data_IF_430143911284
#
_entry.id   IF_430143911284
#
_cell.length_a   1.000
_cell.length_b   1.000
_cell.length_c   1.000
_cell.angle_alpha   90.00
_cell.angle_beta   90.00
_cell.angle_gamma   90.00
#
_symmetry.space_group_name_H-M   'P 1'
#
loop_
_entity.id
_entity.type
_entity.pdbx_description
1 polymer ?
#
# COMPACT_ATOMS: atom_id res chain seq x y z
N UNK A 1 54.42 18.71 -19.39
CA UNK A 1 53.28 17.87 -20.16
C UNK A 1 52.70 16.72 -19.57
N UNK A 2 53.62 15.55 -18.66
CA UNK A 2 53.06 15.15 -17.85
C UNK A 2 52.00 14.68 -17.17
N UNK A 3 52.10 15.84 -16.10
CA UNK A 3 50.49 16.40 -15.41
C UNK A 3 49.69 16.51 -15.77
N UNK A 4 49.37 17.07 -16.83
CA UNK A 4 48.21 17.09 -17.66
C UNK A 4 47.20 15.61 -18.13
N UNK A 5 48.55 14.95 -18.32
CA UNK A 5 47.73 13.40 -18.88
C UNK A 5 47.50 12.30 -17.45
N UNK A 6 48.24 12.93 -16.34
CA UNK A 6 47.81 11.69 -15.02
C UNK A 6 46.72 13.04 -14.63
N UNK A 7 46.02 14.12 -14.76
CA UNK A 7 44.44 14.75 -14.84
C UNK A 7 44.03 14.21 -15.21
N UNK A 8 44.02 14.05 -16.37
CA UNK A 8 42.84 13.74 -17.46
C UNK A 8 42.60 12.28 -17.59
N UNK A 9 43.53 10.85 -17.00
CA UNK A 9 43.06 9.98 -16.13
C UNK A 9 42.21 9.64 -15.18
N UNK A 10 42.85 10.48 -14.41
CA UNK A 10 41.97 10.26 -12.66
C UNK A 10 40.47 10.80 -13.12
N UNK A 11 40.52 12.06 -13.62
CA UNK A 11 39.27 12.19 -14.40
C UNK A 11 38.35 11.53 -14.81
N UNK A 12 38.86 10.69 -15.65
CA UNK A 12 37.78 9.52 -16.38
C UNK A 12 38.03 8.35 -15.73
N UNK A 13 38.88 7.81 -14.35
CA UNK A 13 39.00 7.14 -13.48
C UNK A 13 37.24 7.27 -12.99
N UNK A 14 37.31 8.64 -12.08
CA UNK A 14 36.48 9.39 -11.13
C UNK A 14 34.81 9.41 -12.46
N UNK A 15 34.62 9.82 -13.44
CA UNK A 15 33.57 9.47 -14.08
C UNK A 15 33.13 8.24 -14.90
N UNK A 16 34.21 7.05 -15.27
CA UNK A 16 33.91 5.72 -15.12
C UNK A 16 33.43 4.93 -13.83
N UNK A 17 34.23 5.63 -12.43
CA UNK A 17 33.21 4.84 -11.25
C UNK A 17 32.30 5.53 -11.03
N UNK A 18 31.93 6.97 -10.98
CA UNK A 18 30.36 7.76 -11.52
C UNK A 18 29.40 6.60 -11.91
N UNK A 19 30.07 6.26 -13.53
CA UNK A 19 28.92 5.75 -14.24
C UNK A 19 28.32 4.57 -13.79
N UNK A 20 29.28 3.49 -13.08
CA UNK A 20 29.31 2.20 -12.42
C UNK A 20 28.38 2.42 -11.29
N UNK A 21 28.35 3.04 -10.92
CA UNK A 21 27.70 3.25 -9.46
C UNK A 21 26.27 3.50 -10.05
N UNK A 22 26.07 4.53 -10.59
CA UNK A 22 24.77 5.13 -11.76
C UNK A 22 24.57 3.94 -11.91
N UNK A 23 24.53 3.41 -13.26
CA UNK A 23 23.99 2.17 -13.66
C UNK A 23 23.77 0.51 -12.42
N UNK A 24 24.89 0.74 -11.56
CA UNK A 24 24.27 -0.26 -10.45
C UNK A 24 23.43 0.35 -9.80
N UNK A 25 23.12 1.14 -9.12
CA UNK A 25 22.03 1.90 -8.73
C UNK A 25 20.81 1.38 -9.46
N UNK A 26 20.19 2.11 -11.07
CA UNK A 26 19.63 1.99 -12.11
C UNK A 26 19.11 0.63 -11.70
N UNK A 27 20.08 -0.28 -11.66
CA UNK A 27 19.61 -1.93 -11.82
C UNK A 27 18.87 -2.33 -10.53
N UNK A 28 19.14 -2.20 -10.14
CA UNK A 28 18.28 -2.18 -8.67
C UNK A 28 17.16 -1.28 -8.50
N UNK A 29 17.36 0.05 -8.63
CA UNK A 29 15.83 1.15 -8.71
C UNK A 29 14.51 1.01 -9.59
N UNK A 30 15.42 0.50 -10.77
CA UNK A 30 14.50 0.58 -11.61
C UNK A 30 13.33 -0.63 -11.66
N UNK A 31 13.56 -2.04 -11.62
CA UNK A 31 12.73 -3.02 -11.42
C UNK A 31 11.65 -2.67 -10.19
N UNK A 32 12.42 -1.87 -9.01
CA UNK A 32 11.08 -1.34 -7.84
C UNK A 32 10.41 -0.44 -8.22
N UNK A 33 11.09 0.40 -8.69
CA UNK A 33 9.88 1.97 -9.49
C UNK A 33 9.23 1.30 -11.04
N UNK A 34 9.23 0.15 -10.80
CA UNK A 34 8.60 -0.52 -12.12
C UNK A 34 7.34 -1.51 -11.11
N UNK A 35 7.79 -1.82 -10.42
CA UNK A 35 6.66 -3.28 -10.03
C UNK A 35 5.62 -2.16 -8.78
N UNK A 36 6.46 -1.55 -8.17
CA UNK A 36 5.63 -0.49 -7.58
C UNK A 36 4.57 0.55 -8.81
N UNK A 37 4.94 0.79 -9.71
CA UNK A 37 4.00 1.45 -10.29
C UNK A 37 2.65 0.57 -10.91
N UNK A 38 3.24 -0.69 -11.39
CA UNK A 38 2.34 -1.75 -11.60
C UNK A 38 1.31 -2.29 -10.70
N UNK A 39 2.15 -2.38 -9.48
CA UNK A 39 0.86 -2.87 -8.42
C UNK A 39 0.23 -1.70 -8.03
N UNK A 40 0.45 -0.05 -7.92
CA UNK A 40 -0.28 0.32 -7.32
C UNK A 40 -1.37 0.73 -8.34
N UNK A 41 -0.87 1.02 -9.79
CA UNK A 41 -1.86 1.39 -10.68
C UNK A 41 -3.07 0.56 -10.99
N UNK A 42 -2.10 -0.62 -11.06
CA UNK A 42 -3.17 -1.95 -11.40
C UNK A 42 -4.95 -1.18 -10.28
N UNK A 43 -4.37 -1.37 -8.82
CA UNK A 43 -5.32 -1.74 -7.56
C UNK A 43 -6.44 -0.57 -7.91
N UNK A 44 -5.46 0.72 -8.23
CA UNK A 44 -5.95 1.94 -8.50
C UNK A 44 -6.93 1.77 -9.65
N UNK A 45 -6.81 1.77 -10.93
CA UNK A 45 -7.79 0.87 -11.83
C UNK A 45 -8.93 0.19 -12.08
N UNK A 46 -8.19 -0.70 -11.26
CA UNK A 46 -9.59 -2.00 -11.44
C UNK A 46 -10.00 -2.19 -10.30
N UNK A 47 -9.59 -1.78 -8.79
CA UNK A 47 -10.34 -1.77 -7.52
C UNK A 47 -11.04 -0.73 -7.26
N UNK A 48 -10.21 0.66 -7.44
CA UNK A 48 -10.86 1.98 -7.19
C UNK A 48 -11.67 2.47 -8.48
N UNK A 49 -11.19 2.41 -9.86
CA UNK A 49 -12.03 2.46 -11.05
C UNK A 49 -11.30 4.16 -11.45
N UNK A 50 -10.21 4.41 -11.04
CA UNK A 50 -9.14 5.42 -11.43
C UNK A 50 -8.33 5.77 -12.67
N UNK A 51 -8.96 6.72 -13.18
CA UNK A 51 -8.08 6.95 -14.56
C UNK A 51 -6.57 7.12 -14.56
N UNK A 52 -5.96 6.73 -15.48
CA UNK A 52 -4.50 6.75 -15.67
C UNK A 52 -3.94 7.96 -15.44
N UNK A 53 -4.50 9.32 -15.74
CA UNK A 53 -4.00 10.45 -15.76
C UNK A 53 -4.11 10.87 -14.31
N UNK A 54 -5.23 10.35 -12.95
CA UNK A 54 -5.15 10.88 -11.53
C UNK A 54 -4.26 9.72 -11.24
N UNK A 55 -3.88 8.37 -11.67
CA UNK A 55 -2.75 7.63 -10.79
C UNK A 55 -1.79 8.33 -11.42
N UNK A 56 -1.42 8.67 -11.88
CA UNK A 56 0.47 9.51 -12.64
C UNK A 56 0.45 10.73 -11.62
N UNK A 57 -0.98 11.79 -11.78
CA UNK A 57 -0.79 12.63 -10.78
C UNK A 57 -0.59 12.31 -9.13
N UNK A 58 -1.45 11.35 -8.52
CA UNK A 58 -1.74 11.24 -7.11
C UNK A 58 -0.77 10.46 -6.48
N UNK A 59 -0.55 8.78 -7.22
CA UNK A 59 0.35 7.78 -6.73
C UNK A 59 1.65 7.91 -7.92
N UNK A 60 1.86 8.25 -8.83
CA UNK A 60 3.50 8.33 -9.15
C UNK A 60 4.08 9.63 -9.39
N UNK A 61 3.52 10.50 -9.18
CA UNK A 61 4.15 11.97 -9.72
C UNK A 61 5.52 12.71 -9.14
N UNK A 62 5.93 11.55 -7.82
CA UNK A 62 6.79 11.99 -7.08
C UNK A 62 7.80 11.30 -7.26
N UNK A 63 8.88 12.25 -7.32
CA UNK A 63 10.65 11.43 -7.46
C UNK A 63 10.76 10.55 -6.31
N UNK A 64 11.30 9.18 -6.75
CA UNK A 64 11.76 8.80 -8.21
C UNK A 64 10.51 7.98 -8.93
N UNK A 65 9.33 7.63 -8.31
CA UNK A 65 8.03 7.09 -9.32
C UNK A 65 7.67 7.53 -10.30
N UNK A 66 8.21 8.98 -10.60
CA UNK A 66 7.74 9.98 -12.09
C UNK A 66 8.85 9.49 -12.86
N UNK A 67 9.52 9.05 -12.41
CA UNK A 67 10.59 8.40 -13.63
C UNK A 67 9.82 7.12 -14.30
N UNK A 68 9.01 6.33 -13.81
CA UNK A 68 7.98 5.60 -14.25
C UNK A 68 7.15 5.90 -15.23
N UNK A 69 6.62 5.02 -16.34
CA UNK A 69 5.05 4.73 -16.73
C UNK A 69 4.61 3.82 -16.41
N UNK A 70 3.38 3.84 -17.27
CA UNK A 70 2.36 2.59 -17.00
C UNK A 70 1.38 2.73 -18.12
N UNK A 71 1.07 1.54 -18.38
CA UNK A 71 0.28 0.71 -19.42
C UNK A 71 -0.62 0.19 -18.86
N UNK A 72 -2.00 0.70 -18.69
CA UNK A 72 -3.14 0.01 -18.46
C UNK A 72 -4.43 -1.07 -19.37
N UNK A 73 -4.34 -2.07 -19.30
CA UNK A 73 -4.86 -3.02 -20.40
C UNK A 73 -5.99 -3.92 -19.68
N UNK A 74 -6.89 -3.15 -20.51
CA UNK A 74 -8.36 -3.60 -19.86
C UNK A 74 -9.18 -5.00 -20.03
N UNK A 75 -8.35 -5.34 -21.13
CA UNK A 75 -8.97 -6.57 -21.87
C UNK A 75 -8.75 -8.05 -20.85
N UNK A 76 -7.05 -7.66 -20.68
CA UNK A 76 -6.46 -8.66 -19.81
C UNK A 76 -6.67 -8.44 -18.86
N UNK A 77 -7.28 -7.65 -18.14
CA UNK A 77 -6.95 -6.68 -16.35
C UNK A 77 -6.30 -6.53 -16.09
N UNK A 78 -4.58 -5.73 -16.20
CA UNK A 78 -3.31 -5.88 -15.85
C UNK A 78 -2.72 -4.09 -16.33
N UNK A 79 -1.84 -4.33 -15.34
CA UNK A 79 -1.00 -2.97 -16.09
C UNK A 79 0.11 -3.07 -15.85
N UNK A 80 1.12 -2.73 -16.78
CA UNK A 80 2.61 -2.53 -17.00
C UNK A 80 3.37 -1.98 -16.42
N UNK A 81 4.25 -1.79 -15.87
CA UNK A 81 5.02 -0.74 -15.12
C UNK A 81 6.44 -0.49 -16.11
N UNK A 82 7.35 0.21 -16.66
CA UNK A 82 8.24 0.21 -16.76
C UNK A 82 9.41 2.16 -17.04
N UNK A 83 10.59 1.16 -16.29
CA UNK A 83 11.03 3.44 -16.27
C UNK A 83 11.90 3.05 -17.39
N UNK A 84 12.23 3.85 -18.25
CA UNK A 84 12.52 4.60 -19.88
C UNK A 84 12.21 3.23 -20.90
N UNK A 85 11.49 2.40 -20.50
CA UNK A 85 11.01 1.21 -21.46
C UNK A 85 12.46 0.30 -20.90
N UNK A 86 12.29 0.15 -19.77
CA UNK A 86 13.07 -0.87 -19.48
C UNK A 86 12.86 -1.41 -17.95
N UNK A 87 13.43 -2.52 -17.26
CA UNK A 87 12.71 -3.30 -16.44
C UNK A 87 11.47 -3.89 -16.62
N UNK A 88 10.32 -3.75 -17.17
CA UNK A 88 9.16 -3.59 -17.19
C UNK A 88 9.22 -4.77 -16.16
N UNK A 89 7.45 -4.57 -15.69
CA UNK A 89 6.99 -5.15 -14.21
C UNK A 89 5.51 -5.03 -14.77
N UNK A 90 4.73 -6.04 -14.32
CA UNK A 90 3.03 -6.56 -14.85
C UNK A 90 2.06 -7.12 -13.65
N UNK A 91 1.55 -6.25 -13.23
CA UNK A 91 0.13 -6.20 -12.13
C UNK A 91 -0.97 -6.63 -12.88
N UNK A 92 -1.46 -8.27 -11.88
CA UNK A 92 -2.60 -8.35 -12.84
C UNK A 92 -3.52 -8.11 -11.85
N UNK A 93 -4.65 -8.40 -11.74
CA UNK A 93 -6.14 -8.42 -11.50
C UNK A 93 -7.26 -9.40 -11.60
N UNK A 94 -7.47 -9.83 -10.35
CA UNK A 94 -8.17 -10.88 -9.96
C UNK A 94 -9.02 -10.68 -9.19
N UNK A 95 -10.16 -11.07 -10.03
CA UNK A 95 -11.43 -10.94 -9.05
C UNK A 95 -11.93 -11.81 -8.04
N UNK A 96 -12.40 -10.61 -6.62
CA UNK A 96 -12.06 -10.87 -4.96
C UNK A 96 -10.81 -11.43 -4.34
N UNK A 97 -9.38 -10.85 -5.46
CA UNK A 97 -8.49 -11.11 -4.73
C UNK A 97 -7.57 -9.81 -4.69
N UNK A 98 -7.74 -8.89 -5.62
CA UNK A 98 -7.17 -7.43 -6.08
C UNK A 98 -6.18 -7.66 -7.22
N UNK A 99 -5.19 -6.26 -7.03
CA UNK A 99 -3.72 -6.81 -7.75
C UNK A 99 -2.94 -7.46 -7.37
N UNK A 100 -1.98 -8.66 -8.15
CA UNK A 100 -0.95 -9.34 -8.04
C UNK A 100 -0.06 -9.03 -8.87
N UNK A 101 1.21 -9.01 -8.19
CA UNK A 101 2.47 -8.35 -8.80
C UNK A 101 3.19 -9.81 -9.81
N UNK A 102 3.24 -9.96 -10.90
CA UNK A 102 3.78 -11.08 -11.38
C UNK A 102 5.49 -11.29 -11.26
N UNK A 103 6.10 -12.22 -10.75
CA UNK A 103 7.38 -12.03 -10.28
C UNK A 103 7.74 -13.84 -10.17
N UNK A 104 7.86 -14.37 -8.98
CA UNK A 104 8.91 -15.85 -9.67
C UNK A 104 7.35 -16.99 -9.81
N UNK A 105 6.50 -16.84 -9.83
CA UNK A 105 5.69 -17.38 -10.86
C UNK A 105 4.98 -16.54 -12.20
N UNK A 106 4.52 -17.20 -12.73
CA UNK A 106 4.35 -17.08 -14.23
C UNK A 106 2.68 -16.46 -14.02
N UNK A 107 2.67 -16.10 -14.97
CA UNK A 107 1.18 -15.10 -14.82
C UNK A 107 -0.17 -16.37 -15.07
N UNK A 108 0.01 -17.37 -16.47
CA UNK A 108 -1.00 -18.31 -16.14
C UNK A 108 -0.77 -19.14 -14.37
N UNK A 109 0.07 -19.17 -14.00
CA UNK A 109 0.40 -20.04 -13.00
C UNK A 109 -0.95 -18.89 -11.91
N UNK A 110 -0.54 -17.47 -11.66
CA UNK A 110 -1.06 -16.81 -10.70
C UNK A 110 -2.65 -16.63 -11.19
N UNK A 111 -2.81 -16.90 -12.22
CA UNK A 111 -4.67 -16.58 -12.93
C UNK A 111 -4.85 -17.89 -12.51
N UNK A 112 -4.33 -19.49 -12.50
CA UNK A 112 -5.06 -20.48 -12.09
C UNK A 112 -5.27 -20.67 -10.71
N UNK A 113 -4.61 -20.28 -9.84
CA UNK A 113 -4.88 -20.31 -8.58
C UNK A 113 -5.99 -19.57 -8.20
N UNK A 114 -7.04 -20.73 -7.12
CA UNK A 114 -8.07 -20.68 -6.66
C UNK A 114 -8.23 -20.53 -5.53
N UNK A 115 -9.13 -19.53 -4.86
CA UNK A 115 -9.39 -19.10 -3.91
C UNK A 115 -10.70 -18.82 -3.00
N UNK A 116 -11.01 -19.61 -2.23
CA UNK A 116 -12.91 -19.37 -1.47
C UNK A 116 -12.85 -17.99 -0.78
N UNK A 117 -13.15 -16.78 -1.84
CA UNK A 117 -13.79 -15.72 -1.46
C UNK A 117 -15.13 -15.98 -0.42
N UNK A 118 -15.02 -16.20 0.95
CA UNK A 118 -16.41 -16.11 1.74
C UNK A 118 -17.08 -15.09 1.09
N UNK A 119 -18.90 -15.17 0.53
CA UNK A 119 -19.30 -14.37 0.47
C UNK A 119 -19.31 -13.08 1.96
N UNK A 120 -19.48 -11.95 1.44
CA UNK A 120 -19.82 -11.23 2.33
C UNK A 120 -20.84 -11.16 2.88
N UNK A 121 -21.01 -10.91 3.83
CA UNK A 121 -22.48 -11.65 4.64
C UNK A 121 -22.99 -10.10 4.37
N UNK A 122 -24.73 -10.49 4.77
CA UNK A 122 -25.26 -8.61 4.55
C UNK A 122 -24.92 -7.70 5.56
N UNK A 123 -24.08 -6.39 4.90
CA UNK A 123 -23.92 -5.43 6.19
C UNK A 123 -24.76 -4.62 6.46
N UNK A 124 -26.06 -4.91 5.97
CA UNK A 124 -27.24 -4.00 6.14
C UNK A 124 -27.33 -4.03 8.08
N UNK A 125 -26.72 -4.61 9.15
CA UNK A 125 -26.65 -4.62 10.08
C UNK A 125 -25.63 -3.97 10.47
N UNK A 126 -24.48 -2.86 9.82
CA UNK A 126 -23.48 -1.98 10.19
C UNK A 126 -23.89 -1.31 11.39
N UNK A 127 -23.41 -1.05 12.34
CA UNK A 127 -23.21 -0.21 13.47
C UNK A 127 -23.70 0.89 12.86
N UNK A 128 -23.10 1.36 11.86
CA UNK A 128 -22.67 3.09 11.23
C UNK A 128 -24.41 3.43 10.82
N UNK A 129 -24.72 2.50 9.98
CA UNK A 129 -26.52 2.64 9.30
C UNK A 129 -27.12 2.91 10.27
N UNK A 130 -27.26 2.91 11.39
CA UNK A 130 -28.79 3.47 12.36
C UNK A 130 -28.41 4.92 12.68
N UNK A 131 -29.23 5.85 12.21
CA UNK A 131 -29.79 6.87 12.71
C UNK A 131 -30.88 6.97 13.60
N UNK A 132 -30.99 6.50 14.46
CA UNK A 132 -32.01 6.22 15.70
C UNK A 132 -31.54 6.30 17.17
N UNK A 133 -30.36 7.26 17.33
CA UNK A 133 -30.25 7.34 18.60
C UNK A 133 -30.74 8.85 18.64
N UNK A 134 -31.49 9.55 19.06
CA UNK A 134 -31.91 10.87 19.77
C UNK A 134 -30.88 11.63 20.60
N UNK A 135 -29.56 11.03 21.15
CA UNK A 135 -29.00 11.45 22.03
C UNK A 135 -28.52 12.89 21.65
N UNK A 136 -28.61 14.07 22.14
CA UNK A 136 -27.61 14.95 21.60
C UNK A 136 -25.85 14.58 21.90
N UNK A 137 -25.32 14.67 21.17
CA UNK A 137 -23.49 14.69 21.59
C UNK A 137 -23.21 16.26 21.91
N UNK A 138 -22.37 16.01 22.99
CA UNK A 138 -21.84 17.51 23.60
C UNK A 138 -20.82 18.38 22.28
N UNK A 139 -21.26 18.10 21.01
CA UNK A 139 -19.94 18.50 20.22
C UNK A 139 -20.02 19.81 20.19
N UNK A 140 -19.15 20.55 20.04
CA UNK A 140 -18.53 22.07 19.71
C UNK A 140 -18.28 21.82 17.87
N UNK A 141 -19.36 22.06 17.30
CA UNK A 141 -19.53 21.89 15.91
C UNK A 141 -18.40 22.93 15.37
N UNK A 142 -18.08 24.35 15.67
CA UNK A 142 -17.23 25.38 15.39
C UNK A 142 -16.01 25.11 15.81
N UNK A 143 -15.20 24.16 16.82
CA UNK A 143 -14.13 23.33 16.69
C UNK A 143 -13.71 21.97 16.00
N UNK A 144 -15.21 21.45 15.76
CA UNK A 144 -15.37 20.70 14.62
C UNK A 144 -15.11 20.79 13.07
N UNK A 145 -15.78 22.15 12.65
CA UNK A 145 -15.38 22.15 11.58
C UNK A 145 -14.11 22.94 11.22
N UNK A 146 -13.51 23.23 12.22
CA UNK A 146 -12.51 24.27 12.08
C UNK A 146 -11.50 22.86 11.93
N UNK A 147 -11.63 21.70 12.37
CA UNK A 147 -10.76 20.77 12.80
C UNK A 147 -10.76 19.82 11.08
N UNK A 148 -12.02 20.08 10.34
CA UNK A 148 -12.37 19.47 9.08
C UNK A 148 -11.49 20.44 8.37
N UNK A 149 -11.46 21.82 8.60
CA UNK A 149 -11.10 22.62 7.34
C UNK A 149 -9.56 22.23 7.65
N UNK A 150 -9.02 22.92 8.99
CA UNK A 150 -7.39 22.06 8.56
C UNK A 150 -7.38 20.74 7.86
N UNK A 151 -7.91 19.93 8.46
CA UNK A 151 -7.52 18.50 8.02
C UNK A 151 -7.58 18.51 6.11
N UNK A 152 -8.24 19.52 5.32
CA UNK A 152 -8.34 19.60 3.70
C UNK A 152 -7.51 20.86 3.30
N UNK A 153 -6.42 21.48 4.41
CA UNK A 153 -5.59 22.47 3.47
C UNK A 153 -5.03 21.41 2.59
N UNK A 154 -4.64 22.29 1.85
CA UNK A 154 -3.60 21.80 0.40
C UNK A 154 -1.98 22.22 1.11
N UNK A 155 -1.66 22.47 2.08
CA UNK A 155 -0.21 22.92 2.37
C UNK A 155 -0.18 22.32 3.65
N UNK A 156 0.85 22.16 4.01
CA UNK A 156 1.24 21.67 5.91
C UNK A 156 2.50 22.05 5.84
N UNK A 157 3.25 22.97 6.14
CA UNK A 157 4.66 23.16 6.84
C UNK A 157 5.69 22.97 5.19
N UNK A 158 5.04 23.70 4.69
CA UNK A 158 5.53 24.21 2.83
C UNK A 158 5.59 22.50 2.30
N UNK A 159 4.85 22.00 2.13
CA UNK A 159 4.84 20.76 1.63
C UNK A 159 3.31 20.24 1.01
N UNK A 160 2.88 20.10 0.52
CA UNK A 160 1.69 20.07 -0.29
C UNK A 160 1.30 18.42 0.15
N UNK A 161 0.24 18.36 0.89
CA UNK A 161 -0.76 17.59 1.36
C UNK A 161 -2.14 17.64 0.75
N UNK A 162 -2.48 16.40 0.33
CA UNK A 162 -3.74 15.92 0.33
C UNK A 162 -4.38 14.59 1.05
N UNK A 163 -5.29 15.10 1.73
CA UNK A 163 -6.52 14.65 2.27
C UNK A 163 -7.62 13.90 1.48
N UNK A 164 -7.72 12.67 1.13
CA UNK A 164 -8.65 12.17 0.09
C UNK A 164 -10.32 11.90 1.19
N UNK A 165 -9.87 11.34 2.41
CA UNK A 165 -11.29 11.49 3.05
C UNK A 165 -10.88 11.33 4.39
N UNK A 166 -12.11 11.94 5.36
CA UNK A 166 -11.96 11.92 6.85
C UNK A 166 -13.46 11.41 7.65
N UNK A 167 -13.52 10.83 8.30
CA UNK A 167 -14.22 10.23 8.71
C UNK A 167 -14.43 10.28 10.11
N UNK A 168 -15.04 11.10 11.23
CA UNK A 168 -15.13 11.26 12.78
C UNK A 168 -16.26 10.23 13.07
N UNK A 169 -15.89 9.50 13.83
CA UNK A 169 -16.92 8.36 14.76
C UNK A 169 -16.68 9.50 16.33
N UNK A 170 -17.99 9.44 16.87
CA UNK A 170 -17.82 9.29 18.20
C UNK A 170 -19.10 8.54 18.70
N UNK A 171 -19.13 8.20 20.04
CA UNK A 171 -20.00 6.93 20.58
C UNK A 171 -20.99 6.43 19.59
N UNK A 172 -20.10 5.69 18.28
CA UNK A 172 -20.74 4.80 17.52
C UNK A 172 -21.42 5.73 16.12
N UNK A 173 -21.60 6.94 16.53
CA UNK A 173 -22.17 7.82 15.41
C UNK A 173 -21.44 8.61 14.44
N UNK A 174 -21.28 8.58 13.53
CA UNK A 174 -20.63 9.68 12.61
C UNK A 174 -21.48 10.89 12.55
N UNK A 175 -20.08 11.49 13.30
CA UNK A 175 -20.35 13.26 13.41
C UNK A 175 -19.79 14.27 12.53
N UNK A 176 -18.80 13.56 11.54
CA UNK A 176 -18.61 14.55 10.80
C UNK A 176 -18.07 13.56 9.58
N UNK A 177 -18.20 13.76 8.18
CA UNK A 177 -17.73 13.14 7.17
C UNK A 177 -17.62 14.11 5.86
N UNK A 178 -15.98 14.31 5.45
CA UNK A 178 -15.81 14.93 4.16
C UNK A 178 -15.36 14.37 3.19
N UNK A 179 -14.98 14.09 2.28
CA UNK A 179 -14.48 13.67 1.04
C UNK A 179 -13.39 14.98 -0.48
N UNK A 180 -12.44 14.39 -0.53
CA UNK A 180 -11.93 15.48 -1.90
C UNK A 180 -12.66 15.43 -2.92
N UNK A 181 -12.38 16.37 -3.72
CA UNK A 181 -13.28 16.22 -5.21
C UNK A 181 -12.50 14.42 -5.98
N UNK A 182 -13.75 14.42 -6.14
CA UNK A 182 -13.86 12.79 -7.05
C UNK A 182 -13.30 11.41 -6.16
N UNK A 183 -13.63 11.91 -4.37
CA UNK A 183 -13.80 10.74 -4.22
C UNK A 183 -15.18 10.81 -3.32
N UNK A 184 -15.65 9.43 -2.54
CA UNK A 184 -17.07 9.57 -1.99
C UNK A 184 -16.63 8.14 -0.89
N UNK A 185 -17.94 7.90 0.07
CA UNK A 185 -18.10 6.81 0.72
C UNK A 185 -17.90 5.17 0.42
N UNK A 186 -17.81 5.22 -0.49
CA UNK A 186 -17.76 3.88 -1.56
C UNK A 186 -16.19 3.94 -2.29
N UNK A 187 -15.02 5.23 -1.93
CA UNK A 187 -14.03 4.70 -2.54
C UNK A 187 -13.28 3.98 -1.81
N UNK A 188 -12.59 2.93 -2.04
CA UNK A 188 -11.43 2.28 -1.70
C UNK A 188 -9.90 3.03 -1.39
N UNK A 189 -9.05 2.97 -0.15
CA UNK A 189 -7.74 3.23 0.32
C UNK A 189 -6.98 1.62 0.32
N UNK A 190 -5.35 2.36 -0.01
CA UNK A 190 -4.56 1.52 -0.23
C UNK A 190 -4.42 1.26 1.93
N UNK A 191 -4.76 0.03 2.67
CA UNK A 191 -4.69 0.29 3.54
C UNK A 191 -3.16 0.02 4.56
N UNK A 192 -2.13 -0.12 3.83
CA UNK A 192 -1.00 0.46 4.17
C UNK A 192 -0.89 -0.28 5.74
N UNK A 193 -0.33 0.17 6.64
CA UNK A 193 -0.42 -0.28 8.21
C UNK A 193 -1.34 -0.31 8.69
N UNK A 194 -2.21 -0.18 8.09
CA UNK A 194 -3.32 0.16 9.08
C UNK A 194 -4.10 -1.30 9.23
N UNK A 195 -4.25 -2.27 7.82
CA UNK A 195 -3.95 -3.29 7.72
C UNK A 195 -3.25 -4.40 9.35
N UNK A 196 -2.39 -4.07 9.80
CA UNK A 196 -1.88 -4.52 11.11
C UNK A 196 -2.86 -4.63 12.23
N UNK A 197 -3.36 -3.37 12.09
CA UNK A 197 -4.74 -3.54 13.05
C UNK A 197 -5.58 -4.39 13.22
N UNK A 198 -6.40 -4.66 12.00
CA UNK A 198 -6.97 -5.51 10.99
C UNK A 198 -6.68 -6.82 11.65
N UNK A 199 -5.38 -7.31 11.28
CA UNK A 199 -5.27 -8.65 11.26
C UNK A 199 -4.88 -8.26 13.07
N UNK A 200 -4.35 -7.85 13.86
CA UNK A 200 -4.29 -8.30 15.23
C UNK A 200 -5.71 -8.26 15.84
N UNK A 201 -6.80 -7.69 15.40
CA UNK A 201 -8.54 -7.66 15.51
C UNK A 201 -8.62 -9.09 15.68
N UNK A 202 -8.00 -9.82 13.90
CA UNK A 202 -9.22 -11.30 13.96
C UNK A 202 -8.00 -12.02 14.83
N UNK A 203 -6.56 -11.97 15.25
CA UNK A 203 -5.78 -12.80 15.82
C UNK A 203 -6.54 -12.67 17.15
N UNK A 204 -6.94 -11.44 18.01
CA UNK A 204 -7.67 -11.19 19.22
C UNK A 204 -9.19 -12.08 19.43
N UNK A 205 -10.12 -11.96 17.87
CA UNK A 205 -11.32 -12.95 17.99
C UNK A 205 -10.48 -14.40 17.70
N UNK A 206 -9.28 -15.15 17.48
CA UNK A 206 -9.39 -15.90 17.33
C UNK A 206 -8.91 -16.51 18.85
N UNK A 207 -8.00 -16.35 19.31
CA UNK A 207 -7.79 -16.14 20.63
C UNK A 207 -9.25 -16.12 21.91
N UNK A 208 -9.66 -15.42 21.50
CA UNK A 208 -11.04 -15.28 22.22
C UNK A 208 -11.84 -16.82 22.14
N UNK A 209 -11.71 -17.34 20.89
CA UNK A 209 -12.67 -18.20 20.39
C UNK A 209 -11.83 -19.77 20.98
N UNK A 210 -10.42 -19.80 21.56
CA UNK A 210 -9.81 -20.73 21.89
C UNK A 210 -8.96 -21.08 21.11
N UNK A 211 -8.49 -20.59 19.33
CA UNK A 211 -8.00 -21.03 18.42
C UNK A 211 -7.10 -20.68 17.79
N UNK A 212 -6.53 -19.71 19.01
CA UNK A 212 -4.77 -19.40 18.93
C UNK A 212 -4.75 -18.75 20.24
N UNK A 213 -3.58 -19.32 20.72
CA UNK A 213 -2.82 -18.49 21.70
C UNK A 213 -1.70 -17.85 21.74
N UNK A 214 -1.78 -16.66 21.93
CA UNK A 214 -0.43 -15.66 21.48
C UNK A 214 0.76 -15.94 22.01
N UNK A 215 0.57 -16.39 23.62
CA UNK A 215 1.96 -16.93 24.08
C UNK A 215 2.65 -18.16 23.44
N UNK A 216 2.04 -18.99 22.43
CA UNK A 216 2.51 -20.38 21.85
C UNK A 216 3.39 -19.48 20.66
N UNK A 217 4.69 -20.94 20.58
CA UNK A 217 5.17 -20.75 19.54
C UNK A 217 4.17 -20.34 17.86
N UNK A 218 4.21 -18.98 16.77
CA UNK A 218 3.73 -19.22 15.95
C UNK A 218 4.00 -20.17 14.67
N UNK A 219 2.86 -20.80 14.51
CA UNK A 219 2.56 -22.09 13.96
C UNK A 219 2.70 -21.56 12.54
N UNK A 220 4.23 -21.59 12.34
CA UNK A 220 5.31 -21.00 10.46
C UNK A 220 5.61 -22.46 10.71
N UNK A 221 5.68 -23.50 9.83
CA UNK A 221 5.94 -24.43 9.50
C UNK A 221 7.28 -24.82 8.97
N UNK A 222 8.08 -23.76 8.55
CA UNK A 222 9.35 -23.26 8.17
C UNK A 222 10.18 -23.59 9.48
N UNK A 223 10.07 -22.52 10.86
CA UNK A 223 10.43 -22.28 11.67
C UNK A 223 10.40 -23.29 12.55
N UNK A 224 9.47 -24.34 12.44
CA UNK A 224 9.48 -25.35 13.68
C UNK A 224 10.86 -26.47 13.29
N UNK A 225 11.36 -26.22 11.93
CA UNK A 225 12.36 -27.45 11.75
C UNK A 225 13.89 -26.22 12.30
N UNK A 226 14.03 -25.15 12.32
CA UNK A 226 14.81 -23.89 12.41
C UNK A 226 15.71 -24.38 13.24
N UNK A 227 17.02 -24.29 13.48
CA UNK A 227 18.13 -24.31 14.11
C UNK A 227 18.70 -22.75 14.87
N UNK A 228 18.22 -22.17 14.45
CA UNK A 228 18.39 -20.69 14.55
C UNK A 228 17.62 -19.65 15.77
N UNK A 229 17.01 -20.58 16.38
CA UNK A 229 15.77 -19.87 17.47
C UNK A 229 14.63 -19.39 17.03
N UNK A 230 13.95 -19.45 15.60
CA UNK A 230 12.95 -18.91 15.61
C UNK A 230 11.63 -19.98 15.55
N UNK A 231 11.97 -21.28 16.21
CA UNK A 231 10.96 -21.84 16.68
C UNK A 231 10.38 -22.01 18.21
N UNK A 232 11.21 -20.85 18.76
CA UNK A 232 10.49 -19.76 19.79
C UNK A 232 10.25 -18.76 19.82
N UNK A 233 9.84 -18.20 18.37
CA UNK A 233 8.95 -16.91 18.00
C UNK A 233 7.64 -16.82 18.54
N UNK A 234 7.05 -16.43 19.30
CA UNK A 234 5.53 -16.62 19.60
C UNK A 234 4.78 -15.50 18.99
N UNK A 235 3.20 -15.74 19.07
CA UNK A 235 2.65 -15.03 17.67
C UNK A 235 2.88 -13.53 18.56
N UNK A 236 2.79 -13.89 19.83
CA UNK A 236 2.71 -11.90 20.13
C UNK A 236 3.76 -11.59 20.50
N UNK A 237 5.75 -11.82 20.26
CA UNK A 237 6.37 -11.65 19.31
C UNK A 237 5.87 -10.65 17.99
N UNK A 238 5.71 -11.28 17.25
CA UNK A 238 5.05 -11.03 15.71
C UNK A 238 4.15 -10.30 15.80
N UNK A 239 2.83 -9.88 16.61
CA UNK A 239 1.95 -8.78 17.26
C UNK A 239 2.84 -7.38 17.50
N UNK A 240 4.07 -7.23 18.63
CA UNK A 240 4.21 -6.53 19.04
C UNK A 240 5.75 -6.35 18.46
N UNK A 241 6.35 -6.52 17.41
CA UNK A 241 7.28 -6.14 17.11
C UNK A 241 8.68 -6.54 17.93
N UNK A 242 8.63 -7.86 18.55
CA UNK A 242 9.76 -8.25 18.96
C UNK A 242 10.36 -9.87 18.66
N UNK A 243 10.49 -10.10 17.46
CA UNK A 243 10.46 -11.39 16.71
C UNK A 243 12.08 -11.27 15.93
N UNK A 244 12.64 -10.01 16.34
CA UNK A 244 14.11 -10.09 15.57
C UNK A 244 15.04 -9.76 16.46
#
# INVERSE_FOLDING_TARGET
>A
MKFKKASKRILFLILLAALVCGVYYCWFSFPIISGYSAKNACSCAFIQGRTKESINKEELGSFPLSLGSIEINYKDSSVTGTVLGMAKRKAIYRSGLGCTLVNDLSEEAIRSQKFIVPIAGNLADSFWNTTTTTDSLPINNVKLNDALSTAFQQQYNNKSVQTKALLIVYKNKIIAEKYATGYNQNSMFLAWSMAKSVTGALIGILTKQGKLNPVQPAPVSEWQKATDGRQEITIENLLQQTSG
#
